data_IF_272271672028
#
_entry.id   IF_272271672028
#
_cell.length_a   1.000
_cell.length_b   1.000
_cell.length_c   1.000
_cell.angle_alpha   90.00
_cell.angle_beta   90.00
_cell.angle_gamma   90.00
#
_symmetry.space_group_name_H-M   'P 1'
#
loop_
_entity.id
_entity.type
_entity.pdbx_description
1 polymer ?
#
# COMPACT_ATOMS: atom_id res chain seq x y z
N UNK A 1 -6.00 1.59 28.31
CA UNK A 1 -5.46 2.40 28.85
C UNK A 1 -4.89 3.97 28.69
N UNK A 2 -4.77 4.51 29.91
CA UNK A 2 -4.31 6.34 29.79
C UNK A 2 -3.35 6.45 30.15
N UNK A 3 -2.77 7.90 30.31
CA UNK A 3 -1.81 8.60 30.63
C UNK A 3 -1.54 8.83 31.74
N UNK A 4 -1.30 8.34 32.88
CA UNK A 4 -1.68 8.27 34.16
C UNK A 4 -0.63 9.75 34.91
N UNK A 5 0.64 9.91 34.22
CA UNK A 5 1.90 10.87 34.35
C UNK A 5 3.00 10.49 33.28
N UNK A 6 3.74 11.60 33.09
CA UNK A 6 4.74 11.17 32.37
C UNK A 6 5.97 10.08 32.12
N UNK A 7 5.89 9.48 32.84
CA UNK A 7 6.27 8.23 32.43
C UNK A 7 5.60 6.51 32.59
N UNK A 8 4.25 6.46 33.28
CA UNK A 8 3.45 5.28 32.97
C UNK A 8 2.07 5.33 32.75
N UNK A 9 1.44 4.28 31.98
CA UNK A 9 0.44 4.58 31.26
C UNK A 9 -0.26 3.34 32.62
N UNK A 10 -1.60 3.54 32.99
CA UNK A 10 -2.45 2.97 33.81
C UNK A 10 -4.18 2.51 33.03
N UNK A 11 -4.76 2.20 33.80
CA UNK A 11 -6.18 1.96 33.98
C UNK A 11 -6.90 3.55 33.91
N UNK A 12 -7.68 3.81 33.36
CA UNK A 12 -8.69 5.08 33.29
C UNK A 12 -9.85 5.23 34.03
N UNK A 13 -10.16 3.82 34.63
CA UNK A 13 -10.89 3.87 35.65
C UNK A 13 -10.44 3.46 36.88
N UNK A 14 -8.96 3.57 37.53
CA UNK A 14 -7.95 3.34 38.47
C UNK A 14 -7.92 5.12 38.04
N UNK A 15 -7.59 5.93 37.59
CA UNK A 15 -7.05 6.81 37.59
C UNK A 15 -8.59 8.00 38.07
N UNK A 16 -9.46 7.96 37.36
CA UNK A 16 -10.64 8.52 37.92
C UNK A 16 -11.13 7.98 39.59
N UNK A 17 -10.93 6.87 39.87
CA UNK A 17 -11.64 6.60 40.99
C UNK A 17 -10.71 6.65 42.35
N UNK A 18 -9.53 7.37 41.75
CA UNK A 18 -8.03 7.03 42.74
C UNK A 18 -8.00 5.89 43.44
N UNK A 19 -7.79 4.68 42.56
CA UNK A 19 -7.68 3.45 42.94
C UNK A 19 -8.49 2.59 43.59
N UNK A 20 -9.83 2.60 43.95
CA UNK A 20 -10.60 2.18 44.27
C UNK A 20 -11.49 1.24 43.69
N UNK A 21 -11.27 0.93 42.47
CA UNK A 21 -12.58 0.13 41.03
C UNK A 21 -11.53 -0.16 40.67
N UNK A 22 -10.21 -0.83 40.63
CA UNK A 22 -9.24 -1.23 39.40
C UNK A 22 -8.02 -2.38 40.46
N UNK A 23 -8.16 -3.26 40.46
CA UNK A 23 -6.94 -4.35 40.82
C UNK A 23 -5.56 -3.87 40.29
N UNK A 24 -5.23 -3.62 39.05
CA UNK A 24 -4.28 -3.02 38.64
C UNK A 24 -3.65 -1.80 38.64
N UNK A 25 -3.51 -1.34 39.83
CA UNK A 25 -2.72 -0.27 40.02
C UNK A 25 -1.29 -0.09 40.02
N UNK A 26 -0.73 -0.98 39.43
CA UNK A 26 0.70 -0.66 38.96
C UNK A 26 0.58 -0.19 37.61
N UNK A 27 1.26 1.03 37.63
CA UNK A 27 1.53 1.19 36.08
C UNK A 27 2.51 0.89 35.53
N UNK A 28 2.31 0.69 34.17
CA UNK A 28 3.22 -0.09 33.39
C UNK A 28 4.23 1.20 32.74
N UNK A 29 5.63 1.37 32.92
CA UNK A 29 6.73 2.12 32.50
C UNK A 29 6.28 2.29 30.99
N UNK A 30 5.77 3.44 30.69
CA UNK A 30 5.50 3.76 28.97
C UNK A 30 6.48 3.81 28.21
N UNK A 31 8.34 3.67 28.49
CA UNK A 31 8.90 3.75 28.13
C UNK A 31 9.39 2.58 27.52
N UNK A 32 9.18 1.52 28.43
CA UNK A 32 9.25 -0.10 28.20
C UNK A 32 8.49 -0.40 27.09
N UNK A 33 7.05 0.00 27.71
CA UNK A 33 6.30 -0.73 26.66
C UNK A 33 6.16 -0.43 25.46
N UNK A 34 6.00 0.53 25.23
CA UNK A 34 6.49 1.86 23.88
C UNK A 34 7.10 1.21 22.92
N UNK A 35 8.22 0.42 23.46
CA UNK A 35 9.51 0.40 23.04
C UNK A 35 9.55 -1.60 22.78
N UNK A 36 8.62 -2.28 23.31
CA UNK A 36 8.43 -3.44 23.22
C UNK A 36 7.31 -3.51 22.11
N UNK A 37 5.89 -2.72 22.33
CA UNK A 37 5.31 -3.17 21.06
C UNK A 37 6.19 -2.45 19.62
N UNK A 38 6.94 -1.08 19.70
CA UNK A 38 7.33 -1.02 18.39
C UNK A 38 8.45 -2.15 17.65
N UNK A 39 9.04 -2.24 18.89
CA UNK A 39 9.89 -3.97 18.52
C UNK A 39 9.54 -5.23 18.34
N UNK A 40 8.24 -5.47 18.47
CA UNK A 40 7.41 -6.74 18.31
C UNK A 40 6.93 -6.20 16.39
N UNK A 41 6.44 -5.06 16.45
CA UNK A 41 5.49 -4.15 15.22
C UNK A 41 6.49 -4.59 14.17
N UNK A 42 8.05 -4.53 14.41
CA UNK A 42 8.96 -4.18 13.34
C UNK A 42 9.08 -5.39 12.82
N UNK A 43 9.43 -6.65 14.07
CA UNK A 43 10.04 -7.90 14.28
C UNK A 43 8.26 -8.61 13.42
N UNK A 44 7.47 -7.98 13.50
CA UNK A 44 6.22 -8.44 12.47
C UNK A 44 6.39 -8.09 11.00
N UNK A 45 6.52 -7.11 11.05
CA UNK A 45 6.26 -6.23 9.58
C UNK A 45 7.82 -6.89 8.64
N UNK A 46 9.19 -7.16 9.49
CA UNK A 46 10.00 -7.98 8.76
C UNK A 46 10.15 -9.21 8.42
N UNK A 47 8.85 -9.69 8.30
CA UNK A 47 8.55 -11.35 8.36
C UNK A 47 8.40 -11.13 6.94
N UNK A 48 9.21 -12.59 5.82
CA UNK A 48 9.20 -12.20 4.50
C UNK A 48 7.56 -12.51 4.38
N UNK A 49 6.75 -12.98 4.66
CA UNK A 49 5.23 -12.76 4.17
C UNK A 49 4.56 -11.94 4.29
N UNK A 50 4.84 -10.71 4.65
CA UNK A 50 4.00 -9.28 4.74
C UNK A 50 5.06 -8.65 3.67
N UNK A 51 6.14 -8.47 4.03
CA UNK A 51 6.99 -7.91 2.16
C UNK A 51 6.20 -8.84 1.41
N UNK A 52 6.03 -9.72 0.67
CA UNK A 52 5.81 -10.80 -0.25
C UNK A 52 4.23 -9.70 -0.43
N UNK A 53 3.75 -9.76 0.81
CA UNK A 53 2.36 -8.96 0.20
C UNK A 53 2.25 -7.66 0.05
N UNK A 54 2.99 -6.92 0.70
CA UNK A 54 3.27 -5.85 0.24
C UNK A 54 3.73 -5.52 -1.82
N UNK A 55 4.81 -6.68 -2.08
CA UNK A 55 4.92 -6.34 -3.37
C UNK A 55 3.83 -6.77 -4.44
N UNK A 56 3.37 -7.53 -3.85
CA UNK A 56 2.18 -7.88 -4.70
C UNK A 56 1.25 -6.87 -4.71
N UNK A 57 0.37 -5.92 -3.67
CA UNK A 57 -0.08 -4.92 -3.97
C UNK A 57 0.31 -3.60 -4.39
N UNK A 58 1.73 -3.44 -4.40
CA UNK A 58 2.37 -2.12 -5.05
C UNK A 58 2.73 -2.48 -6.56
N UNK A 59 2.32 -3.95 -6.88
CA UNK A 59 2.66 -3.86 -8.21
C UNK A 59 1.58 -4.05 -8.85
N UNK A 60 0.19 -4.27 -8.23
CA UNK A 60 -0.98 -4.22 -8.73
C UNK A 60 -1.50 -2.75 -8.86
N UNK A 61 -1.12 -1.93 -7.62
CA UNK A 61 -1.36 -0.59 -7.81
C UNK A 61 -0.46 0.59 -9.08
N UNK A 62 1.08 -0.44 -9.07
CA UNK A 62 1.63 0.19 -10.24
C UNK A 62 1.10 -0.17 -11.78
N UNK A 63 0.28 -1.31 -11.48
CA UNK A 63 -0.73 -1.73 -13.14
C UNK A 63 -1.75 -1.45 -12.99
N UNK A 64 -2.55 -0.81 -12.06
CA UNK A 64 -3.67 0.36 -12.40
C UNK A 64 -2.93 1.57 -12.80
N UNK A 65 -2.05 2.51 -11.92
CA UNK A 65 -1.76 3.40 -12.41
C UNK A 65 -0.90 3.69 -13.76
N UNK A 66 -0.67 2.45 -14.80
CA UNK A 66 0.22 2.36 -15.44
C UNK A 66 -0.57 3.28 -16.70
N UNK A 67 0.44 3.06 -17.60
CA UNK A 67 -0.21 3.70 -18.73
C UNK A 67 -1.11 3.16 -19.89
N UNK A 68 -2.14 3.06 -20.26
CA UNK A 68 -3.17 2.42 -21.05
C UNK A 68 -2.56 2.16 -22.51
N UNK A 69 -1.63 1.23 -22.09
CA UNK A 69 -0.62 0.66 -23.94
C UNK A 69 -2.20 0.14 -24.67
N UNK A 70 -3.27 -0.52 -24.41
CA UNK A 70 -4.07 -0.84 -25.39
C UNK A 70 -4.35 0.22 -25.89
N UNK A 71 -5.07 0.90 -25.34
CA UNK A 71 -6.23 2.37 -25.66
C UNK A 71 -4.73 3.68 -26.36
N UNK A 72 -3.70 3.35 -26.07
CA UNK A 72 -2.73 4.38 -27.43
C UNK A 72 -2.57 3.28 -28.31
N UNK A 73 -2.32 1.70 -28.45
CA UNK A 73 -2.37 0.83 -29.74
C UNK A 73 -3.25 1.32 -30.72
N UNK A 74 -4.84 1.53 -29.82
CA UNK A 74 -6.22 1.42 -30.73
C UNK A 74 -5.74 2.83 -31.39
N UNK A 75 -5.91 3.86 -30.48
CA UNK A 75 -5.51 4.84 -31.07
C UNK A 75 -4.55 5.47 -32.22
N UNK A 76 -3.12 4.98 -32.26
CA UNK A 76 -2.27 4.94 -32.78
C UNK A 76 -2.58 3.99 -34.42
N UNK A 77 -3.34 3.23 -34.25
CA UNK A 77 -4.12 2.20 -35.90
C UNK A 77 -5.30 2.90 -36.26
N UNK A 78 -6.02 4.11 -35.60
CA UNK A 78 -7.00 4.40 -36.40
C UNK A 78 -6.59 5.95 -36.79
N UNK A 79 -5.61 6.60 -36.02
CA UNK A 79 -4.92 7.76 -36.49
C UNK A 79 -3.99 6.92 -38.10
N UNK A 80 -3.59 6.17 -38.13
CA UNK A 80 -2.60 5.40 -38.90
C UNK A 80 -4.02 5.16 -40.33
N UNK A 81 -4.67 4.35 -40.32
CA UNK A 81 -5.82 4.43 -40.89
C UNK A 81 -6.26 5.52 -41.38
N UNK A 82 -6.48 6.71 -40.69
CA UNK A 82 -6.90 8.01 -41.45
C UNK A 82 -5.88 8.70 -42.28
N UNK A 83 -4.38 8.58 -42.04
CA UNK A 83 -3.69 9.04 -42.81
C UNK A 83 -3.25 8.19 -44.50
N UNK A 84 -3.44 6.68 -44.33
CA UNK A 84 -3.88 6.09 -44.96
C UNK A 84 -4.90 6.02 -45.95
N UNK A 85 -6.39 6.59 -45.78
CA UNK A 85 -7.22 6.95 -45.89
C UNK A 85 -6.87 8.20 -47.34
N UNK A 86 -6.79 9.59 -46.84
CA UNK A 86 -6.20 10.43 -46.91
C UNK A 86 -5.28 10.63 -48.28
N UNK A 87 -4.00 9.50 -48.09
CA UNK A 87 -3.12 9.20 -48.60
C UNK A 87 -3.59 8.46 -49.84
N UNK A 88 -4.70 7.93 -49.78
CA UNK A 88 -5.70 7.29 -51.23
C UNK A 88 -6.76 8.25 -51.95
N UNK A 89 -7.11 9.44 -51.04
CA UNK A 89 -7.82 9.98 -51.53
C UNK A 89 -6.67 11.49 -52.67
N UNK A 90 -5.37 11.33 -52.14
CA UNK A 90 -4.76 12.26 -52.89
C UNK A 90 -3.92 11.46 -53.92
N UNK A 91 -3.89 10.28 -54.42
CA UNK A 91 -3.82 9.08 -54.85
C UNK A 91 -4.54 9.30 -56.23
N UNK A 92 -5.96 9.50 -55.79
CA UNK A 92 -6.96 9.09 -57.05
C UNK A 92 -7.13 10.83 -57.47
N UNK A 93 -6.52 11.85 -56.76
CA UNK A 93 -6.08 13.01 -57.69
C UNK A 93 -7.44 13.81 -57.15
N UNK A 94 -7.97 13.62 -55.54
CA UNK A 94 -8.86 14.60 -54.55
C UNK A 94 -8.14 15.31 -53.54
N UNK A 95 -7.78 16.30 -54.40
CA UNK A 95 -7.03 17.62 -53.00
C UNK A 95 -7.54 18.57 -52.58
N UNK A 96 -7.84 18.47 -51.97
CA UNK A 96 -8.15 19.72 -50.92
C UNK A 96 -7.83 20.35 -50.38
N UNK A 97 -7.88 21.75 -49.52
CA UNK A 97 -7.18 22.56 -48.62
C UNK A 97 -7.48 20.99 -46.99
N UNK A 98 -8.63 20.92 -46.97
CA UNK A 98 -8.90 20.45 -46.25
C UNK A 98 -8.73 18.77 -46.15
N UNK A 99 -8.16 18.24 -47.26
CA UNK A 99 -7.42 16.45 -47.09
C UNK A 99 -6.00 17.21 -46.58
N UNK A 100 -5.54 18.16 -46.88
CA UNK A 100 -3.83 18.48 -45.91
C UNK A 100 -3.75 18.79 -44.62
N UNK A 101 -4.96 19.44 -44.28
CA UNK A 101 -4.89 19.52 -42.65
C UNK A 101 -5.36 18.77 -41.64
N UNK A 102 -6.10 17.42 -42.48
CA UNK A 102 -6.05 16.40 -41.78
C UNK A 102 -5.27 15.66 -41.91
N UNK A 103 -4.42 15.55 -42.97
CA UNK A 103 -3.30 14.66 -43.30
C UNK A 103 -2.25 15.07 -41.99
N UNK A 104 -1.45 16.97 -42.31
CA UNK A 104 -0.82 17.27 -40.78
C UNK A 104 -1.39 16.75 -39.67
N UNK A 105 -2.71 17.01 -39.13
CA UNK A 105 -3.19 16.67 -38.08
C UNK A 105 -3.16 15.38 -37.49
N UNK A 106 -3.34 14.26 -38.78
CA UNK A 106 -3.10 12.71 -38.27
C UNK A 106 -1.61 12.12 -38.01
N UNK A 107 -0.74 12.89 -38.95
CA UNK A 107 0.73 12.87 -38.88
C UNK A 107 0.82 12.93 -37.40
N UNK A 108 0.45 14.59 -37.06
CA UNK A 108 1.11 14.71 -35.44
C UNK A 108 0.19 14.17 -34.12
N UNK A 109 -1.06 13.90 -34.63
CA UNK A 109 -1.48 12.31 -33.64
C UNK A 109 -0.27 11.46 -33.56
N UNK A 110 -0.09 10.80 -34.58
CA UNK A 110 0.86 9.87 -34.70
C UNK A 110 2.01 9.86 -34.24
N UNK A 111 2.93 11.02 -34.17
CA UNK A 111 3.82 11.12 -33.55
C UNK A 111 3.47 11.23 -31.89
N UNK A 112 2.51 12.37 -31.38
CA UNK A 112 2.04 12.69 -30.38
C UNK A 112 2.15 11.32 -29.82
N UNK A 113 1.67 10.03 -30.01
CA UNK A 113 1.10 9.06 -29.42
C UNK A 113 2.42 7.93 -29.77
N UNK A 114 3.14 7.78 -30.32
CA UNK A 114 4.22 7.00 -30.60
C UNK A 114 5.51 7.69 -29.35
N UNK A 115 5.33 9.29 -29.00
CA UNK A 115 5.84 9.76 -27.73
C UNK A 115 5.46 9.09 -26.82
N UNK A 116 4.37 8.86 -26.29
CA UNK A 116 3.51 8.53 -25.46
C UNK A 116 3.82 7.40 -25.22
N UNK A 117 4.21 6.41 -25.97
CA UNK A 117 3.88 4.69 -26.06
C UNK A 117 5.59 4.38 -25.82
N UNK A 118 6.54 5.24 -26.55
CA UNK A 118 7.94 5.39 -26.00
C UNK A 118 8.28 5.54 -24.17
N UNK A 119 7.74 6.57 -24.34
CA UNK A 119 7.53 6.81 -22.95
C UNK A 119 6.97 6.01 -21.51
N UNK A 120 5.96 5.20 -22.21
CA UNK A 120 5.28 4.45 -21.35
C UNK A 120 6.15 2.62 -21.42
N UNK A 121 6.93 2.72 -22.71
CA UNK A 121 8.16 1.61 -21.91
C UNK A 121 9.36 1.92 -21.35
N UNK A 122 9.21 3.11 -20.59
CA UNK A 122 10.02 3.05 -19.55
C UNK A 122 9.67 3.08 -17.96
N UNK A 123 8.00 3.08 -18.18
CA UNK A 123 7.26 2.40 -17.19
C UNK A 123 7.28 1.06 -17.12
N UNK A 124 8.01 0.44 -16.45
CA UNK A 124 8.20 -0.87 -15.51
C UNK A 124 8.12 -0.93 -13.98
N UNK A 125 7.24 -1.55 -13.36
CA UNK A 125 7.01 -1.83 -12.34
C UNK A 125 8.04 -2.81 -11.99
N UNK A 126 8.76 -3.84 -12.62
CA UNK A 126 9.51 -4.49 -12.10
C UNK A 126 11.04 -3.65 -11.98
N UNK A 127 10.92 -2.98 -12.74
CA UNK A 127 11.96 -1.94 -11.79
C UNK A 127 11.90 -0.99 -10.39
N UNK A 128 10.97 -1.16 -9.98
CA UNK A 128 10.51 -0.52 -8.76
C UNK A 128 10.73 -1.32 -7.60
N UNK A 129 10.55 -2.64 -8.05
CA UNK A 129 11.13 -4.09 -6.90
C UNK A 129 11.93 -4.01 -5.79
N UNK A 130 13.17 -3.88 -6.86
CA UNK A 130 14.33 -3.74 -6.10
C UNK A 130 14.21 -2.84 -5.16
N UNK A 131 14.00 -1.25 -5.26
CA UNK A 131 13.58 -0.47 -5.07
C UNK A 131 13.30 -0.31 -3.40
N UNK A 132 11.52 -1.21 -3.74
CA UNK A 132 10.90 -1.35 -2.80
C UNK A 132 11.33 -2.02 -1.29
N UNK A 133 12.13 -3.11 -1.68
CA UNK A 133 12.72 -3.99 -0.46
C UNK A 133 14.32 -3.04 0.38
N UNK A 134 14.12 -2.23 -0.34
CA UNK A 134 15.75 -1.31 0.38
C UNK A 134 14.92 0.12 0.90
N UNK A 135 13.66 0.38 0.68
CA UNK A 135 13.12 1.16 0.98
C UNK A 135 12.03 0.93 2.06
N UNK A 136 11.57 -0.41 2.38
CA UNK A 136 10.69 -1.18 3.64
C UNK A 136 11.77 -1.09 4.40
N UNK A 137 13.09 -1.70 4.22
CA UNK A 137 14.13 -1.63 5.14
C UNK A 137 14.56 -0.65 5.88
N UNK A 138 14.83 0.50 5.23
CA UNK A 138 14.79 1.72 5.30
C UNK A 138 14.00 2.42 6.71
N UNK A 139 12.59 2.43 6.28
CA UNK A 139 11.57 2.58 6.92
C UNK A 139 11.33 1.64 7.70
N UNK A 140 11.46 0.79 7.85
CA UNK A 140 11.49 0.01 9.20
C UNK A 140 12.38 -0.07 10.61
N UNK A 141 13.96 0.23 9.82
CA UNK A 141 14.60 1.12 10.88
C UNK A 141 14.40 2.44 11.62
N UNK A 142 13.95 3.16 10.21
CA UNK A 142 13.52 4.53 10.89
C UNK A 142 12.49 4.65 12.00
N UNK A 143 11.39 3.60 12.07
CA UNK A 143 10.31 3.29 12.88
C UNK A 143 11.49 3.12 14.23
N UNK A 144 12.36 2.08 14.53
CA UNK A 144 12.92 1.97 15.76
C UNK A 144 13.45 3.47 16.00
N UNK A 145 13.88 4.27 15.13
CA UNK A 145 14.89 5.21 15.51
C UNK A 145 14.02 6.90 16.51
N UNK A 146 12.52 6.26 15.85
CA UNK A 146 12.02 7.32 16.33
C UNK A 146 11.45 7.02 17.58
N UNK A 147 11.95 7.96 18.91
CA UNK A 147 12.27 8.11 20.36
C UNK A 147 11.28 9.37 20.15
N UNK A 148 10.46 10.11 19.47
CA UNK A 148 9.92 10.97 19.58
C UNK A 148 8.12 10.58 19.07
N UNK A 149 7.35 10.45 20.37
CA UNK A 149 6.28 10.68 20.08
C UNK A 149 5.58 11.97 19.17
N UNK A 150 5.52 11.75 18.01
CA UNK A 150 4.89 11.91 17.13
C UNK A 150 3.18 11.90 16.78
N UNK A 151 2.62 12.90 16.90
CA UNK A 151 0.97 12.76 16.62
C UNK A 151 0.64 11.35 15.60
N UNK A 152 1.29 11.56 14.73
CA UNK A 152 1.11 10.94 13.36
C UNK A 152 1.09 9.29 13.40
N UNK A 153 2.82 9.03 14.35
CA UNK A 153 3.09 7.89 14.91
C UNK A 153 1.72 7.30 15.38
N UNK A 154 0.63 8.05 16.79
CA UNK A 154 -0.10 7.67 17.44
C UNK A 154 -1.45 7.13 15.84
N UNK A 155 -1.94 8.10 15.09
CA UNK A 155 -2.61 7.78 14.22
C UNK A 155 -2.53 6.61 12.98
N UNK A 156 -1.41 6.69 12.99
CA UNK A 156 -0.99 4.96 12.63
C UNK A 156 -1.23 3.40 13.29
N UNK A 157 -0.59 3.98 14.25
CA UNK A 157 -1.04 2.83 15.44
C UNK A 157 -2.70 2.94 15.46
N UNK A 158 -3.20 3.55 15.49
CA UNK A 158 -4.42 3.38 15.76
C UNK A 158 -5.57 2.92 14.79
N UNK A 159 -4.84 3.51 13.73
CA UNK A 159 -5.15 2.71 12.25
C UNK A 159 -4.97 1.03 12.17
N UNK A 160 -3.62 0.75 12.59
CA UNK A 160 -3.48 -0.35 12.64
C UNK A 160 -3.89 -1.70 13.90
N UNK A 161 -3.89 -0.99 15.20
CA UNK A 161 -4.71 -1.83 16.45
C UNK A 161 -6.05 -0.90 16.13
N UNK A 162 -7.30 -1.19 15.53
CA UNK A 162 -8.99 -0.67 15.66
C UNK A 162 -9.27 -1.08 16.97
N UNK A 163 -8.82 -2.28 17.77
CA UNK A 163 -9.40 -2.61 18.96
C UNK A 163 -8.81 -2.63 20.26
N UNK A 164 -7.47 -1.70 19.91
CA UNK A 164 -6.68 -1.33 20.92
C UNK A 164 -5.51 -2.59 21.02
N UNK A 165 -4.65 -2.39 21.98
CA UNK A 165 -3.58 -2.68 22.98
C UNK A 165 -4.31 -3.50 23.94
N UNK A 166 -4.03 -4.32 24.37
CA UNK A 166 -4.55 -5.31 25.37
C UNK A 166 -3.16 -5.33 26.63
N UNK A 167 -3.24 -5.13 27.67
CA UNK A 167 -1.99 -5.30 28.51
C UNK A 167 -2.61 -5.87 29.78
N UNK A 168 -2.20 -7.09 30.14
CA UNK A 168 -2.57 -8.24 30.68
C UNK A 168 -1.03 -8.46 31.30
N UNK A 169 -1.60 -9.31 32.61
CA UNK A 169 -0.47 -9.70 33.76
C UNK A 169 -0.47 -11.04 33.28
N UNK A 170 0.31 -12.13 32.94
CA UNK A 170 0.96 -13.08 32.82
C UNK A 170 1.18 -13.65 34.31
N UNK A 171 0.63 -15.17 34.07
CA UNK A 171 0.90 -16.10 35.35
C UNK A 171 2.00 -16.05 36.38
N UNK A 172 3.46 -15.80 35.46
CA UNK A 172 4.44 -15.58 36.01
C UNK A 172 4.99 -13.82 36.71
N UNK A 173 3.75 -12.69 36.61
CA UNK A 173 3.86 -12.05 37.03
C UNK A 173 4.16 -11.23 36.01
N UNK A 174 4.68 -11.38 34.74
CA UNK A 174 5.16 -10.34 33.65
C UNK A 174 3.78 -9.78 33.34
N UNK A 175 4.65 -7.92 32.46
CA UNK A 175 3.61 -7.71 32.31
C UNK A 175 3.29 -7.84 30.12
N UNK A 176 2.14 -8.47 29.74
CA UNK A 176 2.08 -8.82 28.36
C UNK A 176 1.35 -7.94 27.61
N UNK A 177 1.28 -7.51 26.58
CA UNK A 177 0.79 -6.37 25.70
C UNK A 177 0.48 -7.56 24.21
N UNK A 178 -0.84 -7.80 24.14
CA UNK A 178 -1.50 -8.39 22.98
C UNK A 178 -1.89 -7.62 22.03
N UNK A 179 -1.95 -7.43 21.05
CA UNK A 179 -1.99 -6.56 19.81
C UNK A 179 -2.77 -7.71 19.30
N UNK A 180 -4.24 -7.40 19.45
CA UNK A 180 -5.19 -8.07 18.22
C UNK A 180 -4.54 -8.09 16.92
N UNK A 181 -4.02 -9.26 16.73
CA UNK A 181 -4.11 -9.37 14.66
C UNK A 181 -4.98 -8.72 14.16
N UNK A 182 -4.25 -7.25 13.70
CA UNK A 182 -5.69 -6.51 12.68
C UNK A 182 -6.22 -7.00 11.75
N UNK A 183 -7.98 -7.14 11.64
CA UNK A 183 -8.64 -7.85 11.13
C UNK A 183 -8.38 -6.91 9.35
N UNK A 184 -6.85 -6.75 9.16
CA UNK A 184 -6.80 -7.34 7.22
C UNK A 184 -6.57 -8.50 7.57
N UNK A 185 -8.00 -9.04 7.09
CA UNK A 185 -8.08 -10.44 6.24
C UNK A 185 -7.78 -9.41 4.92
N UNK A 186 -6.50 -9.61 4.44
CA UNK A 186 -5.99 -9.94 2.85
C UNK A 186 -7.42 -10.90 2.38
N UNK A 187 -8.37 -10.43 2.33
CA UNK A 187 -9.76 -10.34 1.56
C UNK A 187 -8.91 -11.30 0.09
N UNK A 188 -8.19 -12.22 0.30
CA UNK A 188 -8.02 -12.75 -1.40
C UNK A 188 -9.57 -13.57 -2.01
N UNK A 189 -10.07 -12.60 -2.73
CA UNK A 189 -11.18 -13.04 -3.49
C UNK A 189 -10.93 -14.56 -4.57
N UNK A 190 -10.77 -14.99 -3.82
CA UNK A 190 -10.22 -16.65 -4.87
C UNK A 190 -11.74 -16.72 -5.83
N UNK A 191 -12.04 -16.00 -6.77
CA UNK A 191 -12.51 -16.12 -7.70
C UNK A 191 -12.30 -17.58 -9.35
N UNK A 192 -12.31 -18.54 -8.43
CA UNK A 192 -12.81 -19.82 -9.43
C UNK A 192 -12.56 -21.49 -8.75
N UNK A 193 -13.43 -22.00 -9.21
CA UNK A 193 -13.78 -22.67 -8.04
C UNK A 193 -12.99 -24.02 -8.02
N UNK A 194 -12.96 -24.73 -6.51
CA UNK A 194 -12.09 -26.01 -6.35
C UNK A 194 -12.94 -26.65 -5.03
N UNK A 195 -13.83 -27.83 -5.77
CA UNK A 195 -14.48 -28.67 -5.08
C UNK A 195 -14.05 -28.90 -3.95
N UNK A 196 -14.86 -29.74 -2.57
CA UNK A 196 -14.02 -29.87 -1.07
C UNK A 196 -14.54 -31.26 -1.14
N UNK A 197 -13.08 -31.89 -1.47
CA UNK A 197 -12.75 -33.74 -1.73
C UNK A 197 -12.50 -33.72 -0.55
N UNK A 198 -13.86 -34.55 0.13
CA UNK A 198 -13.97 -35.10 1.63
C UNK A 198 -12.67 -36.27 1.46
N UNK A 199 -12.00 -36.04 2.31
CA UNK A 199 -10.65 -37.37 2.76
C UNK A 199 -10.57 -36.86 4.00
N UNK A 200 -10.90 -37.43 5.53
CA UNK A 200 -11.40 -38.77 5.66
C UNK A 200 -10.05 -39.69 6.10
N UNK A 201 -9.41 -39.39 7.31
CA UNK A 201 -8.89 -40.46 8.12
C UNK A 201 -9.04 -39.38 9.45
#
# INVERSE_FOLDING_TARGET
MVIVDAYRYGCSRAKATGGTGCSHTSGVPRRALERGLLQHLVEHLDRPEIFAALRTAVSEALACAGPDLAGLRQQLAKAERVRENIAAALRAGIITPTTREELERAEAEIARIRTELEGARTWQPAQIVPRLAERWRHALLTLTAYRTDTLAAREVLAELAPDGITVTTSENGDLVAEIAASPVQLNVVAGAGFEPATFGL
#
